data_IF_617543343440
#
_entry.id   IF_617543343440
#
_cell.length_a   1.000
_cell.length_b   1.000
_cell.length_c   1.000
_cell.angle_alpha   90.00
_cell.angle_beta   90.00
_cell.angle_gamma   90.00
#
_symmetry.space_group_name_H-M   'P 1'
#
loop_
_entity.id
_entity.type
_entity.pdbx_description
1 polymer ?
#
# COMPACT_ATOMS: atom_id res chain seq x y z
N UNK A 1 19.11 20.59 0.82
CA UNK A 1 19.51 20.51 -0.42
C UNK A 1 20.23 19.64 -0.99
N UNK A 2 21.04 20.14 -0.11
CA UNK A 2 22.86 18.98 -0.65
C UNK A 2 22.85 17.88 0.11
N UNK A 3 22.25 17.31 1.48
CA UNK A 3 21.95 16.22 1.90
C UNK A 3 21.46 15.26 0.93
N UNK A 4 20.26 15.91 0.47
CA UNK A 4 19.60 14.94 -0.80
C UNK A 4 20.53 14.60 -1.80
N UNK A 5 21.28 15.06 -2.62
CA UNK A 5 22.17 15.46 -3.39
C UNK A 5 23.62 13.88 -3.29
N UNK A 6 23.73 13.85 -1.62
CA UNK A 6 24.97 13.01 -1.30
C UNK A 6 23.96 11.98 -0.63
N UNK A 7 22.97 11.65 -0.43
CA UNK A 7 21.92 10.54 -0.28
C UNK A 7 22.07 9.31 -0.99
N UNK A 8 22.85 8.09 -0.96
CA UNK A 8 23.26 7.24 -2.25
C UNK A 8 21.74 6.70 -2.56
N UNK A 9 20.65 6.75 -1.66
CA UNK A 9 19.64 6.36 -1.79
C UNK A 9 18.66 6.72 -3.37
N UNK A 10 19.28 7.67 -3.34
CA UNK A 10 18.80 9.07 -4.48
C UNK A 10 19.76 8.82 -5.17
N UNK A 11 20.61 8.12 -5.67
CA UNK A 11 21.70 8.83 -6.38
C UNK A 11 21.26 8.41 -7.85
N UNK A 12 20.42 7.40 -8.06
CA UNK A 12 19.71 7.15 -9.39
C UNK A 12 18.70 7.49 -9.63
N UNK A 13 17.91 7.60 -8.81
CA UNK A 13 16.34 8.07 -9.25
C UNK A 13 16.31 9.09 -9.13
N UNK A 14 17.11 10.46 -8.76
CA UNK A 14 17.41 11.68 -8.67
C UNK A 14 17.22 12.50 -9.86
N UNK A 15 17.71 11.84 -11.14
CA UNK A 15 17.29 12.57 -12.49
C UNK A 15 15.89 12.82 -12.91
N UNK A 16 15.19 11.82 -12.31
CA UNK A 16 13.80 11.42 -12.67
C UNK A 16 12.66 12.25 -11.52
N UNK A 17 13.39 12.60 -10.36
CA UNK A 17 12.43 13.66 -8.80
C UNK A 17 12.62 14.63 -9.22
N UNK A 18 13.65 15.04 -9.35
CA UNK A 18 14.09 16.74 -9.01
C UNK A 18 14.71 16.69 -7.79
N UNK A 19 15.11 17.30 -7.10
CA UNK A 19 15.68 17.61 -5.72
C UNK A 19 14.40 18.03 -4.95
N UNK A 20 13.57 18.64 -5.20
CA UNK A 20 11.82 19.18 -4.90
C UNK A 20 11.49 18.05 -4.12
N UNK A 21 11.07 17.10 -5.27
CA UNK A 21 10.38 15.57 -5.56
C UNK A 21 10.95 14.50 -4.43
N UNK A 22 12.41 14.37 -4.29
CA UNK A 22 13.24 13.84 -3.27
C UNK A 22 13.11 14.45 -1.99
N UNK A 23 13.55 15.53 -1.89
CA UNK A 23 12.75 16.29 -0.85
C UNK A 23 11.64 16.15 -0.10
N UNK A 24 10.38 16.09 -1.06
CA UNK A 24 9.09 16.04 -0.53
C UNK A 24 9.51 14.36 -0.03
N UNK A 25 9.49 13.93 -0.71
CA UNK A 25 9.26 12.00 -0.55
C UNK A 25 10.35 11.70 1.05
N UNK A 26 11.39 12.31 1.50
CA UNK A 26 11.85 12.08 2.23
C UNK A 26 11.18 13.08 3.73
N UNK A 27 10.89 13.94 3.38
CA UNK A 27 10.02 14.39 4.73
C UNK A 27 8.45 13.96 4.50
N UNK A 28 7.84 12.98 3.66
CA UNK A 28 6.46 12.03 3.74
C UNK A 28 6.28 11.07 4.75
N UNK A 29 5.10 11.20 5.22
CA UNK A 29 4.22 10.57 6.26
C UNK A 29 3.28 9.67 5.25
N UNK A 30 3.58 8.27 5.42
CA UNK A 30 3.15 7.61 5.10
C UNK A 30 2.38 6.02 6.03
N UNK A 31 1.49 6.21 6.01
CA UNK A 31 0.26 4.69 6.39
C UNK A 31 0.15 3.86 5.75
N UNK A 32 0.72 2.64 5.68
CA UNK A 32 0.30 1.30 5.30
C UNK A 32 -0.32 0.48 6.25
N UNK A 33 -1.53 -0.14 5.78
CA UNK A 33 -2.53 -0.94 6.22
C UNK A 33 -2.77 -2.05 5.31
N UNK A 34 -2.11 -3.14 6.19
CA UNK A 34 -1.99 -4.57 5.62
C UNK A 34 -0.77 -4.54 4.92
N UNK A 35 0.04 -5.98 5.64
CA UNK A 35 1.46 -6.23 4.93
C UNK A 35 1.77 -7.22 4.51
N UNK A 36 0.42 -7.62 3.96
CA UNK A 36 0.03 -8.83 3.23
C UNK A 36 1.45 -9.02 1.71
N UNK A 37 0.47 -9.51 0.54
CA UNK A 37 1.17 -10.17 -0.81
C UNK A 37 1.18 -9.35 -1.47
N UNK A 38 0.25 -7.71 -1.21
CA UNK A 38 0.23 -6.19 -1.95
C UNK A 38 0.97 -5.14 -0.98
N UNK A 39 0.95 -4.82 0.27
CA UNK A 39 0.78 -3.94 1.27
C UNK A 39 2.94 -4.31 1.47
N UNK A 40 3.56 -6.01 1.41
CA UNK A 40 4.61 -5.64 1.89
C UNK A 40 5.53 -5.03 0.68
N UNK A 41 5.21 -5.58 -0.63
CA UNK A 41 5.58 -5.00 -1.65
C UNK A 41 5.56 -3.55 -1.45
N UNK A 42 4.70 -2.77 -1.48
CA UNK A 42 4.28 -1.27 -1.26
C UNK A 42 5.53 -0.97 -0.47
N UNK A 43 5.56 -1.20 0.84
CA UNK A 43 6.44 -0.66 1.84
C UNK A 43 8.06 -0.88 1.41
N UNK A 44 8.57 -1.70 0.27
CA UNK A 44 9.68 -1.70 -0.14
C UNK A 44 9.93 -0.94 -1.09
N UNK A 45 8.76 -0.39 -1.88
CA UNK A 45 9.16 0.26 -3.31
C UNK A 45 9.18 1.68 -2.21
N UNK A 46 8.23 1.97 -1.78
CA UNK A 46 8.27 3.09 -0.60
C UNK A 46 9.72 3.44 0.06
N UNK A 47 10.20 2.13 0.82
CA UNK A 47 11.36 2.84 1.21
C UNK A 47 12.48 2.86 0.20
N UNK A 48 12.70 2.25 -1.23
CA UNK A 48 13.51 2.76 -1.91
C UNK A 48 13.39 3.52 -2.50
N UNK A 49 12.42 3.93 -2.57
CA UNK A 49 11.90 5.65 -2.86
C UNK A 49 12.42 6.71 -2.11
N UNK A 50 12.90 6.62 -0.59
CA UNK A 50 13.34 7.88 -0.29
C UNK A 50 12.03 8.03 0.64
N UNK A 51 10.93 7.59 0.76
CA UNK A 51 9.84 7.66 1.91
C UNK A 51 10.74 8.18 3.15
N UNK A 52 10.41 8.72 4.17
CA UNK A 52 11.09 9.14 5.47
C UNK A 52 10.50 8.77 6.67
N UNK A 53 9.07 8.71 6.48
CA UNK A 53 8.39 8.36 7.96
C UNK A 53 7.18 7.37 7.02
N UNK A 54 6.92 6.38 8.13
CA UNK A 54 6.31 5.17 8.15
C UNK A 54 5.31 5.06 9.03
N UNK A 55 3.96 4.82 8.91
CA UNK A 55 2.78 4.19 10.02
C UNK A 55 2.66 2.74 9.66
N UNK A 56 3.43 1.26 10.11
CA UNK A 56 3.03 0.03 9.39
C UNK A 56 1.95 -0.29 10.46
N UNK A 57 0.65 -0.83 9.73
CA UNK A 57 -0.25 -1.22 10.54
C UNK A 57 -0.79 -2.99 9.81
N UNK A 58 -0.53 -3.87 10.98
CA UNK A 58 -0.75 -5.11 10.44
C UNK A 58 -1.35 -6.20 11.75
N UNK A 59 -1.95 -6.72 11.90
CA UNK A 59 -2.38 -7.66 13.19
C UNK A 59 -1.64 -8.97 13.23
N UNK A 60 -1.31 -9.31 11.91
CA UNK A 60 -0.94 -10.98 11.80
C UNK A 60 0.42 -11.08 11.93
N UNK A 61 1.12 -12.02 12.42
CA UNK A 61 2.15 -13.10 12.49
C UNK A 61 2.17 -13.39 10.85
N UNK A 62 4.13 -13.51 10.71
CA UNK A 62 4.00 -14.40 9.48
C UNK A 62 3.39 -15.73 9.67
N UNK A 63 3.34 -16.37 8.64
CA UNK A 63 2.55 -17.85 8.65
C UNK A 63 3.32 -18.45 7.84
N UNK A 64 3.80 -19.96 7.68
CA UNK A 64 4.24 -20.25 6.89
C UNK A 64 3.53 -20.40 5.57
N UNK A 65 2.08 -20.08 5.26
CA UNK A 65 1.27 -20.18 4.16
C UNK A 65 1.46 -19.01 3.23
N UNK A 66 2.26 -17.55 3.77
CA UNK A 66 2.64 -16.49 3.57
C UNK A 66 3.93 -16.63 2.50
N UNK A 67 4.65 -18.33 2.68
CA UNK A 67 6.13 -18.04 2.18
C UNK A 67 6.05 -17.61 0.54
N UNK A 68 5.13 -17.94 -0.05
CA UNK A 68 4.83 -18.06 -1.49
C UNK A 68 4.41 -16.49 -1.95
N UNK A 69 4.28 -15.86 -1.15
CA UNK A 69 3.84 -14.19 -1.94
C UNK A 69 4.10 -12.81 -0.96
N UNK A 70 4.22 -13.28 0.65
CA UNK A 70 4.57 -12.07 0.97
C UNK A 70 6.12 -11.39 1.22
N UNK A 71 6.26 -10.99 1.22
CA UNK A 71 8.12 -10.41 1.10
C UNK A 71 8.27 -10.60 2.56
N UNK A 72 7.72 -10.43 3.22
CA UNK A 72 8.23 -10.38 5.04
C UNK A 72 8.47 -11.90 5.45
N UNK A 73 7.34 -12.77 4.19
CA UNK A 73 7.63 -14.24 4.70
C UNK A 73 8.96 -14.90 4.50
N UNK A 74 9.66 -15.78 4.96
CA UNK A 74 10.95 -16.02 5.41
C UNK A 74 10.87 -17.12 5.95
N UNK A 75 11.58 -17.95 6.20
CA UNK A 75 12.18 -19.43 6.94
C UNK A 75 12.20 -18.81 8.41
N UNK A 76 13.38 -18.06 8.55
CA UNK A 76 13.74 -17.63 9.90
C UNK A 76 12.68 -16.03 10.45
N UNK A 77 11.98 -16.20 9.60
CA UNK A 77 10.43 -14.51 10.21
C UNK A 77 9.07 -14.92 10.86
N UNK A 78 9.35 -16.91 10.27
CA UNK A 78 7.98 -17.23 10.77
C UNK A 78 7.66 -17.42 12.28
N UNK A 79 6.29 -16.62 12.29
CA UNK A 79 5.61 -16.49 13.79
C UNK A 79 5.95 -14.75 14.57
N UNK A 80 6.64 -14.15 13.89
CA UNK A 80 7.43 -12.71 14.59
C UNK A 80 6.23 -11.73 13.15
N UNK A 81 6.13 -10.88 14.16
CA UNK A 81 4.45 -9.91 14.18
C UNK A 81 5.49 -9.27 12.26
N UNK A 82 4.62 -9.14 11.41
CA UNK A 82 4.75 -8.93 9.99
C UNK A 82 5.25 -7.16 10.43
N UNK A 83 4.16 -6.59 11.28
CA UNK A 83 4.94 -5.18 11.15
C UNK A 83 6.83 -5.11 12.15
N UNK A 84 7.02 -5.88 12.57
CA UNK A 84 8.28 -5.72 13.16
C UNK A 84 9.40 -6.31 12.11
N UNK A 85 8.76 -7.16 11.00
CA UNK A 85 9.99 -8.06 10.11
C UNK A 85 10.10 -6.93 9.17
N UNK A 86 8.71 -5.81 8.47
CA UNK A 86 8.70 -4.92 7.35
C UNK A 86 9.48 -3.45 8.05
N UNK A 87 9.51 -3.64 9.48
CA UNK A 87 10.28 -2.24 10.06
C UNK A 87 11.73 -2.59 9.72
N UNK A 88 12.52 -3.79 9.92
CA UNK A 88 13.61 -3.59 10.32
C UNK A 88 14.19 -4.11 8.58
N UNK A 89 13.42 -4.36 7.52
CA UNK A 89 13.53 -4.10 6.09
C UNK A 89 13.53 -2.83 5.76
N UNK A 90 12.65 -1.96 6.02
CA UNK A 90 13.01 -0.70 5.92
C UNK A 90 14.27 -0.18 6.62
N UNK A 91 14.69 0.05 7.85
CA UNK A 91 15.78 0.21 8.48
C UNK A 91 16.69 -0.42 7.98
N UNK A 92 17.41 -1.48 6.89
CA UNK A 92 18.37 -2.05 6.33
C UNK A 92 18.35 -1.58 4.82
N UNK A 93 17.03 -0.78 3.91
CA UNK A 93 17.36 -0.46 3.00
C UNK A 93 17.77 1.43 3.22
N UNK A 94 16.52 2.24 4.38
CA UNK A 94 16.96 3.85 4.81
C UNK A 94 17.12 3.08 6.09
N UNK A 95 18.67 3.65 6.51
CA UNK A 95 18.57 3.38 8.18
C UNK A 95 18.04 5.00 8.56
N UNK A 96 17.67 5.89 8.06
CA UNK A 96 17.08 7.42 8.44
C UNK A 96 15.49 7.14 8.55
N UNK A 97 15.41 6.34 8.03
CA UNK A 97 13.65 6.64 8.38
C UNK A 97 12.89 6.14 9.65
N UNK A 98 12.01 6.89 10.14
CA UNK A 98 11.18 7.08 11.28
C UNK A 98 10.18 5.90 10.58
N UNK A 99 9.75 5.18 12.08
CA UNK A 99 9.12 3.96 11.32
C UNK A 99 8.20 3.49 12.72
N UNK A 100 6.77 3.68 12.97
CA UNK A 100 5.96 3.58 14.00
C UNK A 100 5.39 2.07 13.71
N UNK A 101 5.13 1.15 14.45
CA UNK A 101 4.68 0.00 14.23
C UNK A 101 3.22 -0.04 14.87
N UNK A 102 2.14 -0.83 14.23
CA UNK A 102 0.74 -0.73 15.24
C UNK A 102 0.17 -2.17 14.87
N UNK A 103 0.84 -3.40 15.85
CA UNK A 103 0.52 -4.82 16.20
C UNK A 103 -1.33 -4.57 16.24
N UNK A 104 -2.06 -3.91 15.53
CA UNK A 104 -3.60 -4.26 15.70
C UNK A 104 -4.72 -4.42 14.04
N UNK A 105 -5.86 -5.04 14.62
CA UNK A 105 -6.36 -5.10 13.48
C UNK A 105 -7.34 -3.99 13.71
N UNK A 106 -7.40 -3.50 12.50
CA UNK A 106 -7.79 -1.95 11.94
C UNK A 106 -9.59 -2.42 11.79
N UNK A 107 -10.75 -1.55 12.55
CA UNK A 107 -11.91 -1.60 12.61
C UNK A 107 -12.54 0.07 12.57
N UNK A 108 -13.54 0.50 12.52
CA UNK A 108 -14.18 1.45 12.77
C UNK A 108 -14.09 2.10 13.89
N UNK A 109 -14.22 1.24 15.21
CA UNK A 109 -13.87 2.17 16.22
C UNK A 109 -12.52 2.41 16.32
N UNK A 110 -11.31 1.90 15.68
CA UNK A 110 -10.26 2.08 16.13
C UNK A 110 -9.88 3.67 15.63
N UNK A 111 -10.40 4.45 14.68
CA UNK A 111 -9.97 5.36 14.15
C UNK A 111 -8.89 5.56 13.40
N UNK A 112 -8.64 7.12 13.35
CA UNK A 112 -7.44 7.51 13.02
C UNK A 112 -6.34 8.12 13.69
N UNK A 113 -6.87 8.30 14.79
CA UNK A 113 -6.45 8.90 16.17
C UNK A 113 -4.66 8.74 16.45
N UNK A 114 -4.59 7.63 16.19
CA UNK A 114 -3.25 7.01 16.71
C UNK A 114 -1.97 7.43 15.80
N UNK A 115 -2.56 8.03 14.40
CA UNK A 115 -1.60 8.46 13.30
C UNK A 115 -1.40 9.93 13.62
N UNK A 116 -0.37 10.30 13.08
CA UNK A 116 0.04 11.54 12.40
C UNK A 116 -1.28 11.82 12.14
N UNK A 117 -1.74 13.20 13.01
CA UNK A 117 -2.45 14.56 12.35
C UNK A 117 -2.15 15.13 10.96
N UNK A 118 -0.29 15.02 10.65
CA UNK A 118 0.01 15.75 9.33
C UNK A 118 -0.03 14.56 8.48
N UNK A 119 -0.45 13.24 8.60
CA UNK A 119 -0.68 12.46 7.49
C UNK A 119 -0.12 12.64 5.83
N UNK A 120 0.33 12.57 5.09
CA UNK A 120 0.42 12.85 3.96
C UNK A 120 -0.36 11.84 2.64
N UNK A 121 -0.62 10.73 3.57
CA UNK A 121 -0.98 9.24 2.37
C UNK A 121 -1.33 7.98 3.12
N UNK A 122 -1.88 7.89 2.72
CA UNK A 122 -2.13 6.10 2.82
C UNK A 122 -2.94 4.87 2.12
N UNK A 123 -1.64 3.92 2.00
CA UNK A 123 -1.96 2.82 1.04
C UNK A 123 -3.25 1.84 1.82
N UNK A 124 -3.54 1.39 1.49
CA UNK A 124 -5.17 0.72 2.30
C UNK A 124 -4.74 -1.09 0.71
N UNK A 125 -3.96 -2.11 1.90
CA UNK A 125 -3.71 -3.05 1.50
C UNK A 125 -4.92 -4.28 2.42
N UNK A 126 -5.13 -3.87 2.74
CA UNK A 126 -6.58 -4.78 3.26
C UNK A 126 -7.48 -5.64 3.12
N UNK A 127 -7.32 -6.59 3.45
CA UNK A 127 -8.24 -8.05 2.59
C UNK A 127 -9.49 -8.14 3.62
N UNK A 128 -9.64 -7.88 4.93
CA UNK A 128 -11.45 -7.61 5.49
C UNK A 128 -11.86 -6.12 4.43
N UNK A 129 -12.92 -6.75 3.91
CA UNK A 129 -13.77 -5.92 2.95
C UNK A 129 -14.28 -4.72 4.19
N UNK A 130 -14.48 -4.85 5.57
CA UNK A 130 -15.60 -4.18 6.18
C UNK A 130 -14.39 -3.57 6.45
N UNK A 131 -13.08 -3.47 7.22
CA UNK A 131 -12.54 -2.22 7.56
C UNK A 131 -11.88 -1.66 6.83
N UNK A 132 -11.45 -2.48 5.67
CA UNK A 132 -11.23 -1.42 4.06
C UNK A 132 -12.85 -0.66 3.69
N UNK A 133 -13.70 -0.80 4.08
CA UNK A 133 -14.89 0.13 3.91
C UNK A 133 -14.82 1.17 4.89
N UNK A 134 -14.29 1.19 6.34
CA UNK A 134 -14.40 1.98 7.33
C UNK A 134 -12.97 3.27 6.96
N UNK A 135 -12.05 2.26 6.71
CA UNK A 135 -10.50 2.53 6.51
C UNK A 135 -10.85 4.14 5.39
N UNK A 136 -11.56 3.65 4.08
CA UNK A 136 -11.66 4.63 3.32
C UNK A 136 -12.52 5.41 3.99
N UNK A 137 -13.72 5.71 4.14
CA UNK A 137 -14.24 6.62 4.95
C UNK A 137 -13.98 7.07 5.96
N UNK A 138 -13.53 6.72 6.82
CA UNK A 138 -12.70 7.59 7.71
C UNK A 138 -11.18 8.54 6.93
N UNK A 139 -10.88 8.17 5.88
CA UNK A 139 -9.52 8.68 5.22
C UNK A 139 -10.01 9.99 4.48
N UNK A 140 -11.28 10.05 3.44
CA UNK A 140 -12.21 10.92 2.95
C UNK A 140 -12.79 12.00 4.05
N UNK A 141 -13.19 11.73 5.43
CA UNK A 141 -14.00 12.60 6.23
C UNK A 141 -12.57 13.37 7.13
N UNK A 142 -11.07 12.51 7.17
CA UNK A 142 -10.06 13.32 7.69
C UNK A 142 -9.52 14.13 6.65
N UNK A 143 -9.97 13.72 5.26
CA UNK A 143 -9.30 14.67 3.65
C UNK A 143 -7.64 14.09 3.52
N UNK A 144 -7.34 12.82 3.73
CA UNK A 144 -6.05 12.40 4.06
C UNK A 144 -5.67 11.65 2.65
N UNK A 145 -5.29 12.10 1.72
CA UNK A 145 -5.23 10.79 0.29
C UNK A 145 -4.82 9.53 0.41
N UNK A 146 -5.84 8.85 -0.33
CA UNK A 146 -5.78 7.15 0.15
C UNK A 146 -5.73 6.62 -0.89
N UNK A 147 -4.63 5.53 -1.80
CA UNK A 147 -5.32 4.99 -2.50
C UNK A 147 -5.67 3.33 -1.89
N UNK A 148 -6.60 2.66 -2.51
CA UNK A 148 -6.58 1.41 -2.23
C UNK A 148 -6.77 -0.16 -3.14
N UNK A 149 -5.82 -0.75 -2.87
CA UNK A 149 -5.67 -2.26 -3.84
C UNK A 149 -7.42 -2.68 -3.65
N UNK A 150 -7.28 -3.36 -5.01
CA UNK A 150 -8.59 -3.99 -5.14
C UNK A 150 -8.24 -5.98 -5.05
N UNK A 151 -9.04 -6.68 -5.51
CA UNK A 151 -8.52 -7.97 -5.60
C UNK A 151 -7.69 -8.55 -6.38
N UNK A 152 -6.18 -8.81 -5.80
CA UNK A 152 -5.17 -9.18 -6.78
C UNK A 152 -5.09 -10.95 -6.51
N UNK A 153 -5.99 -11.83 -5.56
CA UNK A 153 -6.07 -12.90 -5.68
C UNK A 153 -7.02 -13.34 -6.92
N UNK A 154 -6.77 -15.14 -7.32
CA UNK A 154 -7.34 -16.28 -8.01
C UNK A 154 -6.91 -15.20 -9.64
N UNK A 155 -5.72 -14.68 -9.90
CA UNK A 155 -5.55 -13.89 -11.17
C UNK A 155 -4.08 -14.06 -11.48
N UNK A 156 -3.95 -14.51 -12.63
CA UNK A 156 -2.42 -15.11 -13.52
C UNK A 156 -1.49 -13.66 -14.09
N UNK A 157 -2.09 -12.83 -14.50
CA UNK A 157 -2.08 -11.74 -15.16
C UNK A 157 -1.47 -10.39 -14.58
N UNK A 158 -0.25 -10.10 -14.31
CA UNK A 158 -0.26 -8.83 -13.63
C UNK A 158 0.40 -7.64 -14.38
N UNK A 159 0.11 -7.80 -15.47
CA UNK A 159 0.27 -6.81 -16.18
C UNK A 159 -1.07 -5.72 -16.32
N UNK A 160 -2.31 -6.61 -15.93
CA UNK A 160 -3.45 -6.03 -16.01
C UNK A 160 -3.59 -5.27 -15.13
N UNK A 161 -2.95 -4.79 -13.97
CA UNK A 161 -3.25 -4.02 -13.13
C UNK A 161 -3.17 -2.21 -13.82
N UNK A 162 -4.45 -1.41 -12.79
CA UNK A 162 -3.95 0.26 -13.58
C UNK A 162 -4.72 0.74 -12.23
N UNK A 163 -4.21 1.99 -12.37
CA UNK A 163 -4.55 3.28 -11.39
C UNK A 163 -6.05 3.71 -11.79
N UNK A 164 -7.16 3.40 -11.77
CA UNK A 164 -8.11 4.60 -11.81
C UNK A 164 -9.40 4.62 -10.59
N UNK A 165 -10.29 5.40 -10.89
CA UNK A 165 -11.22 5.53 -10.24
C UNK A 165 -12.13 4.30 -9.90
N UNK A 166 -12.55 4.24 -8.47
CA UNK A 166 -13.06 2.95 -8.19
C UNK A 166 -14.46 2.99 -9.58
N UNK A 167 -15.21 3.89 -9.46
CA UNK A 167 -16.72 3.62 -10.41
C UNK A 167 -16.19 3.45 -11.64
N UNK A 168 -15.02 3.31 -12.32
CA UNK A 168 -14.73 2.89 -13.43
C UNK A 168 -14.45 1.51 -13.49
N UNK A 169 -14.51 0.61 -12.14
CA UNK A 169 -14.08 -0.74 -12.16
C UNK A 169 -14.84 -1.62 -12.68
N UNK A 170 -14.83 -2.92 -13.17
CA UNK A 170 -15.81 -4.30 -13.57
C UNK A 170 -15.11 -5.06 -13.47
N UNK A 171 -15.48 -6.14 -13.47
CA UNK A 171 -15.24 -7.45 -13.15
C UNK A 171 -14.43 -8.09 -11.66
N UNK A 172 -14.73 -7.13 -10.94
CA UNK A 172 -14.07 -6.88 -9.27
C UNK A 172 -15.20 -7.19 -8.48
N UNK A 173 -15.21 -8.32 -7.47
CA UNK A 173 -16.31 -8.07 -6.43
C UNK A 173 -15.98 -7.55 -5.44
N UNK A 174 -14.60 -7.10 -4.57
CA UNK A 174 -14.64 -5.87 -3.83
C UNK A 174 -14.91 -5.01 -4.00
N UNK A 175 -14.45 -4.25 -5.64
CA UNK A 175 -14.90 -3.08 -5.80
C UNK A 175 -16.30 -2.85 -5.99
N UNK A 176 -17.04 -3.53 -6.25
CA UNK A 176 -18.00 -3.87 -6.68
C UNK A 176 -18.93 -3.57 -5.71
N UNK A 177 -18.33 -4.08 -3.83
CA UNK A 177 -19.21 -4.10 -2.90
C UNK A 177 -18.64 -2.66 -2.25
N UNK A 178 -17.53 -2.10 -2.55
CA UNK A 178 -16.92 -0.99 -2.22
C UNK A 178 -17.83 0.47 -2.89
N UNK A 179 -17.92 0.20 -4.11
CA UNK A 179 -18.78 0.81 -4.89
C UNK A 179 -19.91 0.99 -4.34
N UNK A 180 -20.76 0.50 -3.54
CA UNK A 180 -22.37 0.39 -2.83
C UNK A 180 -21.87 0.92 -1.77
N UNK A 181 -20.86 0.66 -0.74
CA UNK A 181 -20.80 1.60 0.20
C UNK A 181 -20.52 2.43 0.24
N UNK A 182 -19.35 3.11 -0.51
CA UNK A 182 -18.80 4.70 -1.21
C UNK A 182 -19.76 5.55 -1.78
N UNK A 183 -21.27 4.76 -2.40
CA UNK A 183 -22.26 6.13 -2.41
C UNK A 183 -23.25 6.28 -1.51
N UNK A 184 -23.57 5.40 -0.60
CA UNK A 184 -24.04 5.65 0.75
C UNK A 184 -23.15 6.93 1.53
N UNK A 185 -22.37 6.74 1.42
CA UNK A 185 -21.30 7.49 2.21
C UNK A 185 -21.29 9.01 1.56
N UNK A 186 -21.56 8.97 0.33
CA UNK A 186 -21.36 10.31 -0.65
C UNK A 186 -20.08 10.64 -1.42
N UNK A 187 -19.19 9.50 -1.21
CA UNK A 187 -17.92 9.86 -1.40
C UNK A 187 -18.03 9.10 -3.61
N UNK A 188 -17.85 9.94 -3.88
CA UNK A 188 -17.92 9.95 -5.34
C UNK A 188 -16.96 9.60 -6.70
N UNK A 189 -15.48 9.78 -5.72
CA UNK A 189 -14.57 9.16 -6.35
C UNK A 189 -13.41 8.79 -5.37
N UNK A 190 -12.93 7.50 -5.51
CA UNK A 190 -11.63 7.43 -5.05
C UNK A 190 -10.77 6.13 -5.69
N UNK A 191 -9.22 6.54 -5.65
CA UNK A 191 -8.04 6.23 -6.17
C UNK A 191 -8.23 4.98 -6.30
N UNK A 192 -7.96 3.72 -6.76
CA UNK A 192 -7.71 1.84 -6.79
C UNK A 192 -6.49 1.66 -8.11
N UNK A 193 -6.19 0.57 -7.34
CA UNK A 193 -5.54 -0.31 -7.97
C UNK A 193 -6.03 -1.73 -8.59
N UNK A 194 -6.23 -1.77 -9.65
CA UNK A 194 -7.61 -3.14 -9.98
C UNK A 194 -6.78 -3.70 -11.12
N UNK A 195 -6.83 -4.88 -11.34
CA UNK A 195 -6.95 -5.54 -12.55
C UNK A 195 -8.63 -6.21 -12.98
N UNK A 196 -8.51 -5.71 -14.47
CA UNK A 196 -9.90 -6.10 -14.89
C UNK A 196 -10.09 -7.84 -15.23
N UNK A 197 -9.07 -8.53 -15.19
CA UNK A 197 -9.15 -9.72 -15.19
C UNK A 197 -10.05 -10.36 -14.45
N UNK A 198 -10.69 -11.50 -15.05
CA UNK A 198 -11.73 -12.10 -14.63
C UNK A 198 -11.04 -13.41 -13.03
N UNK A 199 -11.65 -13.31 -12.20
CA UNK A 199 -11.27 -15.00 -11.18
C UNK A 199 -10.80 -15.90 -11.95
N UNK A 200 -9.97 -16.77 -11.98
CA UNK A 200 -9.78 -17.48 -12.94
C UNK A 200 -10.49 -18.98 -11.53
N UNK A 201 -10.31 -18.88 -10.36
CA UNK A 201 -11.19 -19.62 -9.40
C UNK A 201 -12.67 -18.97 -9.06
N UNK A 202 -13.55 -19.82 -9.06
CA UNK A 202 -15.16 -19.70 -8.66
C UNK A 202 -15.18 -19.98 -7.44
N UNK A 203 -14.06 -20.50 -6.82
CA UNK A 203 -14.22 -21.53 -5.23
C UNK A 203 -14.51 -19.75 -4.32
N UNK A 204 -14.98 -20.47 -3.50
CA UNK A 204 -15.19 -18.92 -2.01
C UNK A 204 -14.27 -19.57 -0.97
N UNK A 205 -13.91 -20.88 -1.00
CA UNK A 205 -13.30 -21.52 0.14
C UNK A 205 -11.71 -20.84 0.34
N UNK A 206 -10.72 -20.67 -0.89
CA UNK A 206 -9.33 -20.44 -1.10
C UNK A 206 -8.89 -19.59 -2.16
N UNK A 207 -8.62 -18.47 -1.51
CA UNK A 207 -8.01 -17.44 -2.50
C UNK A 207 -6.41 -18.05 -2.49
N UNK A 208 -6.59 -18.16 -4.33
CA UNK A 208 -4.87 -18.76 -4.45
C UNK A 208 -4.53 -17.61 -5.22
N UNK A 209 -2.62 -17.39 -4.98
CA UNK A 209 -2.45 -16.01 -5.48
C UNK A 209 -1.33 -16.83 -6.00
N UNK A 210 -0.67 -15.94 -6.88
CA UNK A 210 1.18 -16.12 -7.25
C UNK A 210 1.64 -15.22 -6.51
N UNK A 211 3.07 -15.31 -6.36
CA UNK A 211 3.69 -14.17 -5.89
C UNK A 211 4.49 -13.08 -6.75
N UNK A 212 4.09 -13.17 -7.94
CA UNK A 212 4.17 -11.97 -8.81
C UNK A 212 2.80 -10.88 -8.70
N UNK A 213 1.58 -11.65 -8.64
CA UNK A 213 0.45 -10.76 -8.65
C UNK A 213 0.11 -9.77 -7.94
N UNK A 214 0.08 -10.19 -6.72
CA UNK A 214 -0.10 -9.11 -5.30
C UNK A 214 1.01 -8.78 -5.28
N UNK A 215 2.26 -8.91 -5.97
CA UNK A 215 3.44 -7.59 -5.67
C UNK A 215 3.41 -6.96 -6.68
N UNK A 216 3.08 -6.99 -8.05
CA UNK A 216 2.60 -6.04 -8.87
C UNK A 216 1.69 -5.05 -8.60
N UNK A 217 0.40 -5.00 -7.77
CA UNK A 217 -0.26 -4.61 -7.21
C UNK A 217 0.00 -3.67 -5.94
N UNK A 218 1.16 -4.12 -5.38
CA UNK A 218 1.90 -3.19 -4.59
C UNK A 218 2.75 -1.97 -5.00
N UNK A 219 3.77 -2.76 -5.98
CA UNK A 219 4.36 -2.00 -6.94
C UNK A 219 3.53 -0.59 -7.43
N UNK A 220 2.70 -1.11 -7.93
CA UNK A 220 2.16 0.06 -8.22
C UNK A 220 1.54 1.13 -7.60
N UNK A 221 0.52 0.39 -6.82
CA UNK A 221 0.31 1.48 -4.99
C UNK A 221 1.47 2.56 -4.65
N UNK A 222 2.61 1.89 -4.41
CA UNK A 222 3.95 2.38 -3.92
C UNK A 222 4.09 3.78 -5.64
N UNK A 223 4.23 3.92 -6.69
CA UNK A 223 4.56 3.96 -7.57
C UNK A 223 3.24 5.23 -7.93
N UNK A 224 2.21 5.16 -7.71
CA UNK A 224 0.96 6.34 -7.52
C UNK A 224 1.31 7.21 -6.26
N UNK A 225 1.59 6.65 -4.84
CA UNK A 225 2.05 7.66 -4.29
C UNK A 225 3.15 8.52 -4.38
N UNK A 226 4.14 7.81 -5.09
CA UNK A 226 5.71 8.36 -5.12
C UNK A 226 5.57 9.67 -6.01
N UNK A 227 4.54 9.37 -7.07
CA UNK A 227 4.25 9.74 -8.33
C UNK A 227 3.84 11.34 -7.40
N UNK A 228 2.44 11.11 -6.95
CA UNK A 228 1.71 12.30 -5.80
C UNK A 228 2.40 12.80 -5.16
N UNK A 229 3.20 12.63 -4.09
CA UNK A 229 3.87 13.17 -3.16
C UNK A 229 5.55 14.09 -4.06
N UNK A 230 6.31 13.63 -4.54
CA UNK A 230 7.11 14.27 -5.50
C UNK A 230 6.73 15.05 -7.03
N UNK A 231 5.53 15.09 -6.87
CA UNK A 231 4.67 16.07 -8.19
C UNK A 231 5.26 15.78 -9.35
N UNK A 232 5.56 14.38 -9.98
CA UNK A 232 6.13 13.65 -11.16
C UNK A 232 4.43 13.94 -12.18
N UNK A 233 5.16 15.04 -12.81
CA UNK A 233 4.50 14.97 -14.32
C UNK A 233 4.02 14.06 -15.20
N UNK A 234 3.40 12.63 -14.98
CA UNK A 234 3.74 12.18 -16.45
C UNK A 234 3.65 12.07 -18.14
N UNK A 235 4.18 12.77 -18.40
CA UNK A 235 3.52 12.94 -19.74
C UNK A 235 3.51 11.69 -21.04
N UNK A 236 2.03 11.76 -20.98
CA UNK A 236 1.03 10.87 -21.90
C UNK A 236 1.42 10.63 -23.08
#
# INVERSE_FOLDING_TARGET
>A
MKEIKENPLFARSLPLLTEQGAFNLQNAKVALFGLGGVGSYAAEALARSGIGHFELIDHDSVDPSNLNRQLCALQQTIGLPKVSVIRQRILDINPQAIINTHQLYYHAASGLDFLPKDLDYIIDAIDSVQSKIDLIIQAHQNQIPIISAMGAGNKYDPTGFKVCDIFQTYNDRLAKRLRSELKKNNITRHTVVFSPEKPVLNNRETIASLAYVPAVCGLICAAKVVEDIAQIEIKQ
#
